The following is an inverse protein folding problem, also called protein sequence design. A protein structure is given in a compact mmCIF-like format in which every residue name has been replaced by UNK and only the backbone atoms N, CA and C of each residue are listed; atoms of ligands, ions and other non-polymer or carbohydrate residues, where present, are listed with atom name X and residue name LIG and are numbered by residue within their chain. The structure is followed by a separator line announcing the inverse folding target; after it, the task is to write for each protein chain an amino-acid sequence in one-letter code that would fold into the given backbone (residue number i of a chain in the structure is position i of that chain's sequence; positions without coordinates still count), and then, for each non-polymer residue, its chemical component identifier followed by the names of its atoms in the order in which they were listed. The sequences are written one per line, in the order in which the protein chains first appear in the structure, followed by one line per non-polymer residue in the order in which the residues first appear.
data_IF_274229902046
#
_entry.id   IF_274229902046
#
_cell.length_a   1.000
_cell.length_b   1.000
_cell.length_c   1.000
_cell.angle_alpha   90.00
_cell.angle_beta   90.00
_cell.angle_gamma   90.00
#
_symmetry.space_group_name_H-M   'P 1'
#
loop_
_entity.id
_entity.type
_entity.pdbx_description
1 polymer ?
#
# COMPACT_ATOMS: atom_id res chain seq x y z
N UNK A 1 5.51 -8.85 39.18
CA UNK A 1 5.48 -7.58 38.17
C UNK A 1 5.17 -8.16 37.02
N UNK A 2 5.19 -9.48 36.65
CA UNK A 2 5.39 -9.61 34.82
C UNK A 2 4.03 -10.03 34.13
N UNK A 3 2.99 -10.23 35.37
CA UNK A 3 1.44 -10.27 35.05
C UNK A 3 0.94 -8.88 34.99
N UNK A 4 1.26 -7.96 35.58
CA UNK A 4 0.68 -6.72 35.75
C UNK A 4 1.06 -5.98 34.29
N UNK A 5 2.14 -6.37 33.66
CA UNK A 5 2.42 -5.53 32.41
C UNK A 5 1.69 -6.31 31.48
N UNK A 6 1.34 -7.89 31.12
CA UNK A 6 -0.29 -7.96 30.51
C UNK A 6 -1.11 -7.29 30.28
N UNK A 7 -1.74 -7.56 31.57
CA UNK A 7 -2.79 -6.92 31.97
C UNK A 7 -3.19 -5.56 31.25
N UNK A 8 -1.86 -4.95 31.48
CA UNK A 8 -1.88 -3.44 31.26
C UNK A 8 -2.26 -3.38 29.78
N UNK A 9 -1.05 -4.43 28.78
CA UNK A 9 -1.66 -4.24 27.29
C UNK A 9 -2.52 -4.78 26.83
N UNK A 10 -3.41 -5.56 27.84
CA UNK A 10 -4.98 -6.07 27.00
C UNK A 10 -5.62 -4.30 27.24
N UNK A 11 -5.49 -3.89 28.82
CA UNK A 11 -6.51 -2.84 28.48
C UNK A 11 -6.47 -1.80 27.68
N UNK A 12 -5.33 -1.65 27.27
CA UNK A 12 -4.74 -0.63 25.73
C UNK A 12 -5.43 -1.19 24.78
N UNK A 13 -5.46 -2.43 24.08
CA UNK A 13 -6.50 -2.91 23.38
C UNK A 13 -7.93 -3.05 23.27
N UNK A 14 -8.25 -3.26 24.41
CA UNK A 14 -9.49 -2.82 24.63
C UNK A 14 -9.53 -1.43 24.25
N UNK A 15 -9.40 -0.33 24.63
CA UNK A 15 -9.33 0.63 24.74
C UNK A 15 -9.33 1.37 23.20
N UNK A 16 -7.94 1.23 22.87
CA UNK A 16 -8.13 1.35 21.46
C UNK A 16 -9.02 0.82 20.50
N UNK A 17 -10.14 -0.23 20.58
CA UNK A 17 -11.09 -0.53 19.84
C UNK A 17 -11.99 -0.15 20.54
N UNK A 18 -12.37 0.09 21.21
CA UNK A 18 -13.62 0.87 21.83
C UNK A 18 -13.73 2.36 21.31
N UNK A 19 -12.69 3.20 21.07
CA UNK A 19 -12.30 4.50 20.59
C UNK A 19 -12.46 4.67 19.32
N UNK A 20 -11.97 3.51 18.71
CA UNK A 20 -11.97 2.91 17.14
C UNK A 20 -13.97 2.29 16.88
N UNK A 21 -14.68 2.01 17.67
CA UNK A 21 -16.35 1.95 17.55
C UNK A 21 -16.88 2.57 17.96
N UNK A 22 -16.62 3.67 18.90
CA UNK A 22 -16.74 4.80 19.09
C UNK A 22 -16.74 5.81 18.21
N UNK A 23 -16.18 6.02 17.51
CA UNK A 23 -16.10 7.00 16.15
C UNK A 23 -17.18 6.91 15.54
N UNK A 24 -18.20 7.69 15.25
CA UNK A 24 -19.52 7.52 14.48
C UNK A 24 -18.95 6.88 13.22
N UNK A 25 -19.36 5.80 12.86
CA UNK A 25 -19.20 5.87 11.53
C UNK A 25 -19.99 6.30 10.04
N UNK A 26 -20.09 7.38 10.06
CA UNK A 26 -20.67 8.45 8.92
C UNK A 26 -20.96 7.29 7.90
N UNK A 27 -20.55 6.39 7.77
CA UNK A 27 -20.87 5.42 6.48
C UNK A 27 -22.50 5.09 6.54
N UNK A 28 -23.38 5.40 7.28
CA UNK A 28 -24.77 5.02 6.78
C UNK A 28 -25.95 6.38 7.01
N UNK A 29 -25.42 7.09 6.31
CA UNK A 29 -26.22 8.01 5.48
C UNK A 29 -26.03 8.93 4.44
N UNK A 30 -25.93 8.26 3.21
CA UNK A 30 -26.34 9.13 2.02
C UNK A 30 -26.96 7.41 1.02
N UNK A 31 -28.32 7.77 1.10
CA UNK A 31 -29.24 7.12 -0.38
C UNK A 31 -29.25 8.87 -0.81
N UNK A 32 -28.98 9.25 -1.81
CA UNK A 32 -29.68 10.01 -2.83
C UNK A 32 -29.03 10.15 -3.77
N UNK A 33 -29.65 10.38 -5.24
CA UNK A 33 -28.84 10.28 -6.39
C UNK A 33 -28.56 12.08 -6.30
N UNK A 34 -27.52 12.50 -7.12
CA UNK A 34 -27.29 13.65 -8.06
C UNK A 34 -25.88 13.58 -8.90
N UNK A 35 -26.01 13.13 -10.33
CA UNK A 35 -25.21 13.83 -10.77
C UNK A 35 -24.39 14.86 -10.61
N UNK A 36 -23.82 15.57 -9.87
CA UNK A 36 -22.62 17.04 -10.78
C UNK A 36 -21.52 16.21 -11.23
N UNK A 37 -21.02 16.95 -12.54
CA UNK A 37 -19.88 17.02 -13.41
C UNK A 37 -19.25 18.22 -13.07
N UNK A 38 -18.31 18.32 -12.42
CA UNK A 38 -17.22 18.69 -12.19
C UNK A 38 -15.87 18.31 -12.56
N UNK A 39 -15.64 18.46 -13.55
CA UNK A 39 -14.20 18.27 -14.05
C UNK A 39 -12.66 19.27 -13.39
N UNK A 40 -11.78 18.35 -13.03
CA UNK A 40 -10.86 18.81 -12.41
C UNK A 40 -10.25 20.22 -12.80
N UNK A 41 -10.41 21.24 -12.83
CA UNK A 41 -8.84 22.20 -13.62
C UNK A 41 -7.43 22.09 -12.96
N UNK A 42 -6.90 22.17 -13.80
CA UNK A 42 -5.62 22.51 -13.11
C UNK A 42 -5.17 23.58 -14.13
N UNK A 43 -4.07 24.53 -13.23
CA UNK A 43 -3.61 25.77 -13.45
C UNK A 43 -2.72 25.23 -14.75
N UNK A 44 -1.75 26.37 -15.18
CA UNK A 44 -1.00 25.70 -16.26
C UNK A 44 0.64 25.45 -15.73
N UNK A 45 0.82 25.83 -14.08
CA UNK A 45 1.87 25.17 -13.46
C UNK A 45 1.71 23.69 -12.48
N UNK A 46 0.50 23.15 -12.67
CA UNK A 46 0.15 22.16 -12.20
C UNK A 46 -0.42 22.37 -10.53
N UNK A 47 -0.82 23.19 -10.45
CA UNK A 47 -1.28 23.26 -8.92
C UNK A 47 -2.69 23.81 -8.96
N UNK A 48 -3.04 22.75 -8.21
CA UNK A 48 -4.58 22.56 -7.57
C UNK A 48 -5.12 24.01 -7.26
N UNK A 49 -6.38 24.80 -8.11
CA UNK A 49 -6.74 25.99 -7.46
C UNK A 49 -8.14 25.58 -7.12
N UNK A 50 -7.83 25.27 -5.20
CA UNK A 50 -9.05 25.45 -4.78
C UNK A 50 -10.22 27.02 -5.17
N UNK A 51 -11.11 26.81 -6.13
CA UNK A 51 -12.01 27.90 -5.77
C UNK A 51 -12.60 27.81 -5.01
N UNK A 52 -12.52 28.96 -3.79
CA UNK A 52 -13.48 29.12 -2.82
C UNK A 52 -15.34 29.30 -3.59
N UNK A 53 -16.07 28.43 -3.48
CA UNK A 53 -17.00 29.24 -3.80
C UNK A 53 -17.61 30.28 -3.28
N UNK A 54 -19.04 31.42 -3.93
CA UNK A 54 -19.42 32.92 -3.55
C UNK A 54 -19.93 32.26 -2.68
N UNK A 55 -20.41 33.72 -1.32
CA UNK A 55 -21.11 33.32 -0.43
C UNK A 55 -22.83 33.25 -1.05
N UNK A 56 -23.53 33.09 -2.05
CA UNK A 56 -24.93 33.24 -2.61
C UNK A 56 -25.47 31.90 -3.10
N UNK A 57 -25.92 31.34 -2.62
CA UNK A 57 -27.27 30.36 -2.94
C UNK A 57 -27.50 29.81 -1.34
N UNK A 58 -28.38 30.24 -0.75
CA UNK A 58 -29.17 29.54 0.52
C UNK A 58 -30.74 29.55 -0.07
N UNK A 59 -30.94 28.55 -0.06
CA UNK A 59 -32.45 28.39 -0.67
C UNK A 59 -33.18 27.36 0.07
N UNK A 60 -34.21 28.01 0.27
CA UNK A 60 -35.63 27.82 1.72
C UNK A 60 -35.73 26.67 2.69
N UNK A 61 -34.97 25.82 1.98
CA UNK A 61 -35.25 24.50 3.01
C UNK A 61 -34.64 24.26 4.03
N UNK A 62 -33.65 24.68 5.04
CA UNK A 62 -32.91 24.85 6.22
C UNK A 62 -33.62 24.85 7.38
N UNK A 63 -35.16 25.55 7.03
CA UNK A 63 -35.57 26.36 8.32
C UNK A 63 -36.48 25.64 8.86
N UNK A 64 -36.54 24.34 9.13
CA UNK A 64 -37.15 23.55 9.97
C UNK A 64 -36.70 22.41 10.51
N UNK A 65 -35.24 22.16 11.15
CA UNK A 65 -34.65 21.40 11.47
C UNK A 65 -34.13 21.71 12.69
N UNK A 66 -34.10 22.75 13.56
CA UNK A 66 -32.98 23.67 14.43
C UNK A 66 -34.22 23.35 15.99
N UNK A 67 -34.46 22.58 15.90
CA UNK A 67 -35.08 21.83 17.45
C UNK A 67 -34.81 19.88 16.86
N UNK A 68 -33.78 19.87 17.80
CA UNK A 68 -33.20 18.64 18.27
C UNK A 68 -31.99 18.42 18.15
N UNK A 69 -31.25 18.08 18.52
CA UNK A 69 -29.76 16.49 18.23
C UNK A 69 -28.49 17.64 18.25
N UNK A 70 -27.93 18.68 19.15
CA UNK A 70 -26.58 18.72 19.30
C UNK A 70 -26.11 18.84 20.45
N UNK A 71 -25.45 17.89 20.89
CA UNK A 71 -24.78 18.22 22.32
C UNK A 71 -23.29 18.59 21.99
N UNK A 72 -22.71 19.24 23.21
CA UNK A 72 -21.45 19.10 23.96
C UNK A 72 -20.62 20.13 22.97
N UNK A 73 -20.39 20.50 21.76
CA UNK A 73 -19.68 20.48 21.21
C UNK A 73 -19.02 22.64 20.89
N UNK A 74 -20.16 23.16 20.79
CA UNK A 74 -20.37 24.74 20.66
C UNK A 74 -19.92 25.75 22.23
N UNK A 75 -19.64 25.06 22.98
CA UNK A 75 -19.19 25.53 24.16
C UNK A 75 -17.83 25.86 24.79
N UNK A 76 -16.90 25.42 23.16
CA UNK A 76 -15.22 25.75 23.52
C UNK A 76 -15.44 26.56 22.62
N UNK A 77 -16.00 27.45 21.76
CA UNK A 77 -15.72 28.56 20.47
C UNK A 77 -15.23 29.99 21.11
N UNK A 78 -16.07 30.12 22.26
CA UNK A 78 -16.48 31.79 22.62
C UNK A 78 -15.56 32.10 23.77
N UNK A 79 -14.74 31.07 24.49
CA UNK A 79 -13.74 31.86 25.83
C UNK A 79 -12.89 32.67 25.32
N UNK A 80 -12.43 33.81 25.14
CA UNK A 80 -11.33 34.69 25.27
C UNK A 80 -10.16 34.08 25.76
N UNK A 81 -9.63 32.95 25.39
CA UNK A 81 -8.29 32.79 26.48
C UNK A 81 -7.53 33.71 26.72
N UNK A 82 -7.10 34.40 27.96
CA UNK A 82 -6.18 35.33 28.22
C UNK A 82 -5.20 34.53 27.98
N UNK A 83 -4.46 35.86 27.17
CA UNK A 83 -2.96 35.77 26.28
C UNK A 83 -1.52 35.22 27.39
N UNK A 84 -2.15 34.92 28.35
CA UNK A 84 -1.34 34.05 29.35
C UNK A 84 -1.82 32.67 29.60
N UNK A 85 -0.82 31.68 28.72
CA UNK A 85 -0.86 30.26 29.98
C UNK A 85 -0.50 29.17 29.17
N UNK A 86 -0.08 29.63 27.75
CA UNK A 86 0.32 27.84 27.55
C UNK A 86 1.85 28.12 26.83
N UNK A 87 3.11 27.89 27.55
CA UNK A 87 4.00 28.18 26.42
C UNK A 87 4.21 27.58 25.44
N UNK A 88 4.36 28.22 24.23
CA UNK A 88 4.45 27.57 23.22
C UNK A 88 5.24 26.33 22.89
N UNK A 89 6.09 25.93 23.59
CA UNK A 89 7.37 24.57 24.10
C UNK A 89 6.16 23.87 24.80
N UNK A 90 4.99 23.61 25.13
CA UNK A 90 4.41 22.26 25.83
C UNK A 90 3.71 22.36 24.38
N UNK A 91 3.29 22.68 23.32
CA UNK A 91 2.36 22.01 21.68
C UNK A 91 3.54 20.87 21.22
N UNK A 92 5.09 21.16 21.53
CA UNK A 92 6.19 19.93 21.05
C UNK A 92 6.45 19.33 22.39
N UNK A 93 6.10 19.36 23.40
CA UNK A 93 6.25 18.69 24.63
C UNK A 93 6.56 17.01 24.51
N UNK A 94 6.90 16.24 24.84
CA UNK A 94 6.96 14.75 24.31
C UNK A 94 6.37 14.20 25.54
N UNK A 95 5.25 15.04 26.45
CA UNK A 95 4.57 14.62 27.26
C UNK A 95 3.33 15.61 27.04
N UNK A 96 2.93 15.74 25.93
CA UNK A 96 1.71 16.79 25.59
C UNK A 96 0.68 15.36 25.38
N UNK A 97 -0.37 15.44 26.26
CA UNK A 97 -1.24 14.40 26.11
C UNK A 97 -2.49 14.11 24.66
N UNK A 98 -2.38 15.20 23.49
CA UNK A 98 -2.53 14.87 22.49
C UNK A 98 -1.57 14.23 21.13
N UNK A 99 -0.48 14.86 22.09
CA UNK A 99 0.75 13.77 20.82
C UNK A 99 0.74 12.10 21.27
N UNK A 100 0.41 11.73 22.53
CA UNK A 100 0.21 10.79 22.77
C UNK A 100 -0.20 9.48 22.07
N UNK A 101 -1.58 9.92 21.79
CA UNK A 101 -2.30 9.25 20.39
C UNK A 101 -1.05 8.88 19.07
N UNK A 102 -0.35 9.81 19.11
CA UNK A 102 -0.07 10.03 17.57
C UNK A 102 1.39 9.06 18.05
N UNK A 103 1.53 9.22 18.93
CA UNK A 103 3.60 8.10 18.99
C UNK A 103 2.83 7.01 19.24
N UNK A 104 1.90 6.19 20.26
CA UNK A 104 1.33 5.30 19.90
C UNK A 104 0.81 4.33 18.90
N UNK A 105 0.51 5.54 18.10
CA UNK A 105 0.42 4.49 16.67
C UNK A 105 1.12 4.37 15.96
N UNK A 106 2.60 5.48 15.99
CA UNK A 106 3.51 5.10 15.34
C UNK A 106 4.10 4.07 15.71
N UNK A 107 4.52 3.90 16.68
CA UNK A 107 5.35 2.67 17.68
C UNK A 107 4.33 1.14 17.38
N UNK A 108 2.95 1.57 17.38
CA UNK A 108 2.12 -0.28 16.48
C UNK A 108 2.41 0.02 15.20
N UNK A 109 2.92 1.09 14.07
CA UNK A 109 2.84 1.07 12.56
C UNK A 109 4.50 0.43 12.53
N UNK A 110 5.06 1.41 13.03
CA UNK A 110 6.24 0.55 13.39
C UNK A 110 6.77 -0.82 13.95
N UNK A 111 6.26 -1.20 14.64
CA UNK A 111 5.78 -2.92 15.11
C UNK A 111 5.49 -3.46 14.36
N UNK A 112 4.29 -3.52 13.61
CA UNK A 112 4.05 -4.22 12.64
C UNK A 112 4.47 -4.11 11.02
N UNK A 113 5.34 -2.90 10.88
CA UNK A 113 6.37 -3.07 9.72
C UNK A 113 7.30 -4.23 10.07
N UNK A 114 8.10 -4.14 11.30
CA UNK A 114 8.98 -5.09 11.77
C UNK A 114 8.43 -6.63 11.26
N UNK A 115 7.00 -6.95 12.09
CA UNK A 115 6.77 -8.15 12.21
C UNK A 115 6.66 -8.59 10.50
N UNK A 116 6.11 -7.73 9.91
CA UNK A 116 5.92 -7.82 8.32
C UNK A 116 7.26 -7.86 7.94
N UNK A 117 8.29 -7.18 8.19
CA UNK A 117 9.78 -7.31 7.35
C UNK A 117 10.14 -9.21 7.68
N UNK A 118 9.99 -9.30 9.10
CA UNK A 118 10.47 -10.43 10.00
C UNK A 118 10.12 -11.81 9.12
N UNK A 119 8.18 -11.57 8.95
CA UNK A 119 7.73 -12.61 8.03
C UNK A 119 8.27 -12.89 6.40
N UNK A 120 8.81 -11.35 6.12
CA UNK A 120 9.52 -11.40 4.72
C UNK A 120 10.80 -12.05 4.48
N UNK A 121 11.03 -11.88 5.68
CA UNK A 121 13.05 -12.22 5.61
C UNK A 121 12.79 -13.59 5.98
N UNK A 122 11.90 -14.46 6.63
CA UNK A 122 11.66 -15.76 6.37
C UNK A 122 11.23 -16.31 4.85
N UNK A 123 10.51 -15.31 4.62
CA UNK A 123 10.10 -15.55 2.68
C UNK A 123 11.32 -15.43 1.79
N UNK A 124 12.33 -14.81 2.24
CA UNK A 124 13.35 -13.77 1.61
C UNK A 124 14.50 -14.46 1.52
N UNK A 125 14.89 -15.20 2.45
CA UNK A 125 16.01 -16.24 2.49
C UNK A 125 16.35 -17.74 1.94
N UNK A 126 16.68 -17.63 0.85
CA UNK A 126 17.05 -18.84 0.60
C UNK A 126 16.45 -18.97 -0.96
N UNK A 127 16.73 -19.44 -2.21
CA UNK A 127 16.63 -18.95 -3.60
C UNK A 127 15.00 -19.41 -4.11
N UNK A 128 14.66 -21.19 -3.29
CA UNK A 128 13.03 -21.50 -3.53
C UNK A 128 12.23 -20.19 -2.80
N UNK A 129 12.62 -19.87 -1.25
CA UNK A 129 11.66 -18.96 -0.80
C UNK A 129 11.45 -18.10 -1.56
N UNK A 130 12.58 -17.08 -2.51
CA UNK A 130 12.14 -16.13 -2.48
C UNK A 130 11.76 -16.07 -3.97
N UNK A 131 11.34 -17.32 -4.78
CA UNK A 131 10.42 -18.06 -5.54
C UNK A 131 9.41 -18.28 -5.44
N UNK A 132 8.83 -18.43 -4.02
CA UNK A 132 7.71 -18.98 -3.53
C UNK A 132 7.13 -17.74 -3.40
N UNK A 133 7.45 -16.44 -2.81
CA UNK A 133 7.43 -15.38 -2.12
C UNK A 133 7.03 -14.70 -3.67
N UNK A 134 7.66 -14.47 -4.64
CA UNK A 134 7.13 -14.24 -6.38
C UNK A 134 5.73 -14.21 -6.97
N UNK A 135 5.97 -15.59 -6.77
CA UNK A 135 4.59 -16.44 -7.25
C UNK A 135 3.62 -16.30 -6.00
N UNK A 136 3.45 -16.17 -5.08
CA UNK A 136 2.66 -15.40 -4.42
C UNK A 136 2.35 -14.08 -4.64
N UNK A 137 3.31 -13.00 -5.32
CA UNK A 137 2.74 -11.94 -5.45
C UNK A 137 3.70 -11.00 -5.54
N UNK A 138 5.06 -11.05 -4.05
CA UNK A 138 5.35 -10.27 -3.69
C UNK A 138 6.65 -9.58 -4.96
N UNK A 139 6.28 -8.35 -4.93
CA UNK A 139 6.95 -7.45 -6.31
C UNK A 139 8.10 -6.98 -5.28
N UNK A 140 9.00 -6.31 -6.00
CA UNK A 140 10.04 -5.31 -5.71
C UNK A 140 9.75 -4.04 -5.23
N UNK A 141 8.79 -4.00 -5.84
CA UNK A 141 8.46 -2.22 -5.11
C UNK A 141 7.66 -1.93 -3.85
N UNK A 142 6.88 -3.65 -3.81
CA UNK A 142 5.67 -3.80 -2.38
C UNK A 142 6.88 -3.67 -1.30
N UNK A 143 8.15 -4.31 -1.45
CA UNK A 143 9.00 -4.40 -0.84
C UNK A 143 9.94 -2.96 -0.78
N UNK A 144 10.08 -2.41 -1.46
CA UNK A 144 10.82 -1.16 -1.66
C UNK A 144 9.84 -0.45 -0.45
N UNK A 145 8.30 -0.25 -0.46
CA UNK A 145 7.60 0.30 -0.12
C UNK A 145 7.53 0.44 1.67
N UNK A 146 7.63 -1.27 2.18
CA UNK A 146 8.02 -1.52 3.59
C UNK A 146 9.17 -1.39 4.26
N UNK A 147 9.75 -1.40 3.36
CA UNK A 147 11.30 -0.99 3.61
C UNK A 147 12.00 0.27 4.08
N UNK A 148 10.63 1.32 3.34
CA UNK A 148 10.72 2.74 3.21
C UNK A 148 10.14 2.78 4.56
N UNK A 149 8.79 2.41 4.50
CA UNK A 149 8.09 2.38 5.89
C UNK A 149 8.93 1.91 7.17
N UNK A 150 9.96 1.13 7.30
CA UNK A 150 10.05 0.32 7.95
C UNK A 150 11.61 1.76 8.40
N UNK A 151 12.32 2.34 7.28
CA UNK A 151 13.35 3.49 7.76
C UNK A 151 12.45 4.67 7.98
N UNK A 152 11.32 4.98 7.32
CA UNK A 152 10.30 5.89 8.42
C UNK A 152 10.27 6.24 9.85
N UNK A 153 9.32 5.06 10.18
CA UNK A 153 9.13 5.05 12.04
C UNK A 153 10.41 4.59 12.13
N UNK A 154 11.65 4.17 11.81
CA UNK A 154 12.51 3.90 12.76
C UNK A 154 13.73 4.85 12.37
N UNK A 155 14.11 4.93 13.90
CA UNK A 155 16.07 5.43 14.32
C UNK A 155 16.73 3.92 13.96
N UNK A 156 16.45 3.24 12.90
CA UNK A 156 17.27 2.11 12.25
C UNK A 156 18.96 1.94 12.88
N UNK A 157 19.45 1.53 13.78
CA UNK A 157 20.95 1.77 13.74
C UNK A 157 21.72 1.29 12.26
N UNK A 158 22.81 2.09 11.87
CA UNK A 158 23.44 1.59 10.82
C UNK A 158 23.45 0.47 10.41
N UNK A 159 24.09 -0.24 11.00
CA UNK A 159 23.76 -1.92 10.99
C UNK A 159 21.96 -2.62 10.54
N UNK A 160 21.45 -2.45 11.15
CA UNK A 160 19.81 -2.88 10.38
C UNK A 160 19.79 -1.94 8.70
N UNK A 161 19.71 -0.67 8.80
CA UNK A 161 19.64 -0.11 7.42
C UNK A 161 20.64 -1.28 6.44
N UNK A 162 21.85 -1.27 6.84
CA UNK A 162 22.60 -1.98 5.60
C UNK A 162 22.31 -3.52 5.15
N UNK A 163 21.92 -4.04 6.75
CA UNK A 163 20.97 -5.46 6.43
C UNK A 163 19.57 -5.31 5.52
N UNK A 164 18.81 -4.48 5.66
CA UNK A 164 17.87 -4.13 4.97
C UNK A 164 17.92 -4.09 3.77
N UNK A 165 18.71 -3.21 3.69
CA UNK A 165 19.38 -2.49 1.97
C UNK A 165 19.86 -3.89 1.09
N UNK A 166 20.80 -4.59 2.05
CA UNK A 166 21.57 -6.14 1.43
C UNK A 166 20.26 -6.63 1.11
N UNK A 167 19.22 -7.22 2.11
CA UNK A 167 18.12 -8.32 1.82
C UNK A 167 17.53 -7.70 0.34
N UNK A 168 17.30 -6.41 0.22
CA UNK A 168 16.42 -6.19 -0.84
C UNK A 168 16.75 -5.93 -2.05
N UNK A 169 18.35 -5.90 -2.14
CA UNK A 169 18.80 -5.37 -3.81
C UNK A 169 19.15 -6.98 -3.85
N UNK A 170 19.49 -7.82 -2.51
CA UNK A 170 19.52 -9.41 -3.26
C UNK A 170 17.82 -9.97 -3.79
N UNK A 171 17.25 -9.73 -3.07
CA UNK A 171 15.35 -9.62 -4.14
C UNK A 171 15.01 -9.48 -5.05
N UNK A 172 15.63 -7.82 -5.19
CA UNK A 172 15.69 -7.31 -6.77
C UNK A 172 16.02 -8.23 -7.87
N UNK A 173 17.64 -8.42 -7.16
CA UNK A 173 18.23 -8.86 -8.30
C UNK A 173 18.00 -10.36 -8.95
N UNK A 174 17.42 -11.29 -7.67
CA UNK A 174 16.54 -12.31 -7.88
C UNK A 174 15.51 -12.57 -8.72
N UNK A 175 14.88 -11.47 -7.97
CA UNK A 175 13.19 -11.45 -8.64
C UNK A 175 13.72 -10.97 -10.26
N UNK A 176 14.53 -10.05 -10.56
CA UNK A 176 15.07 -9.67 -12.46
C UNK A 176 15.83 -10.59 -13.26
N UNK A 177 16.48 -11.12 -12.82
CA UNK A 177 17.60 -12.52 -13.14
C UNK A 177 15.92 -13.73 -13.82
N UNK A 178 14.86 -13.72 -13.38
CA UNK A 178 14.06 -14.55 -14.47
C UNK A 178 13.07 -14.40 -15.32
N UNK A 179 13.43 -13.14 -16.03
CA UNK A 179 13.43 -12.34 -17.23
C UNK A 179 14.39 -12.06 -18.26
N UNK A 180 15.36 -13.14 -17.70
CA UNK A 180 16.43 -13.67 -19.00
C UNK A 180 15.90 -13.86 -20.11
N UNK A 181 14.99 -15.35 -20.10
CA UNK A 181 14.77 -15.64 -21.24
C UNK A 181 13.92 -14.85 -22.01
N UNK A 182 12.99 -13.62 -21.73
CA UNK A 182 12.22 -12.90 -22.10
C UNK A 182 13.15 -11.85 -23.40
N UNK A 183 14.24 -11.77 -23.05
CA UNK A 183 14.75 -10.98 -24.05
C UNK A 183 15.79 -11.72 -24.87
N UNK A 184 16.22 -13.20 -24.89
CA UNK A 184 16.62 -13.64 -25.84
C UNK A 184 16.00 -13.34 -27.15
N UNK A 185 16.07 -14.29 -28.33
CA UNK A 185 16.05 -14.08 -29.80
C UNK A 185 16.10 -15.72 -30.23
N UNK A 186 14.53 -16.34 -30.56
CA UNK A 186 13.26 -15.89 -30.07
C UNK A 186 13.16 -15.66 -28.32
N UNK A 187 12.66 -15.21 -27.84
CA UNK A 187 11.64 -15.10 -26.49
C UNK A 187 11.55 -16.87 -26.03
N UNK A 188 11.86 -16.74 -24.60
CA UNK A 188 12.05 -17.95 -24.05
C UNK A 188 11.03 -17.66 -22.26
N UNK A 189 9.96 -17.84 -22.21
CA UNK A 189 9.78 -18.51 -21.09
C UNK A 189 10.16 -19.53 -20.18
N UNK A 190 11.06 -18.89 -19.17
CA UNK A 190 11.86 -20.51 -17.83
C UNK A 190 10.91 -20.39 -17.28
N UNK A 191 9.36 -20.39 -17.55
CA UNK A 191 8.18 -21.30 -16.81
C UNK A 191 7.61 -22.49 -15.77
N UNK A 192 8.51 -23.24 -17.09
CA UNK A 192 8.58 -24.90 -16.21
C UNK A 192 8.92 -24.89 -14.83
N UNK A 193 10.30 -24.68 -14.62
CA UNK A 193 10.94 -24.12 -12.96
C UNK A 193 9.64 -23.63 -12.22
N UNK A 194 9.17 -22.56 -12.43
CA UNK A 194 8.07 -21.88 -11.45
C UNK A 194 7.00 -23.16 -11.32
N UNK A 195 6.41 -24.14 -12.73
CA UNK A 195 5.66 -24.66 -12.26
C UNK A 195 6.20 -25.89 -11.46
N UNK A 196 7.30 -26.49 -11.63
CA UNK A 196 7.83 -27.61 -10.32
C UNK A 196 7.65 -27.26 -9.25
N UNK A 197 8.27 -25.30 -8.65
CA UNK A 197 8.50 -24.96 -7.75
C UNK A 197 6.34 -24.97 -7.49
N UNK A 198 5.68 -24.45 -7.89
CA UNK A 198 4.01 -24.46 -7.66
C UNK A 198 3.54 -25.63 -7.30
N UNK A 199 4.04 -26.64 -7.65
CA UNK A 199 3.75 -28.51 -7.70
C UNK A 199 4.37 -28.78 -6.44
N UNK A 200 5.46 -28.37 -5.50
CA UNK A 200 6.07 -28.73 -4.51
C UNK A 200 5.53 -27.85 -3.28
N UNK A 201 4.92 -26.83 -3.85
CA UNK A 201 4.29 -25.83 -2.44
C UNK A 201 3.15 -26.72 -1.76
N UNK A 202 2.96 -26.16 -0.47
CA UNK A 202 1.77 -26.34 0.35
C UNK A 202 0.65 -26.48 -0.10
N UNK A 203 -0.30 -26.92 -0.06
CA UNK A 203 -1.72 -26.48 -0.68
C UNK A 203 -2.54 -24.70 -0.40
N UNK A 204 -1.94 -24.42 0.87
CA UNK A 204 -2.57 -22.89 0.92
C UNK A 204 -1.70 -22.36 0.30
N UNK A 205 -0.03 -22.51 0.07
CA UNK A 205 1.00 -21.62 -1.06
C UNK A 205 0.23 -21.55 -2.20
N UNK A 206 -0.54 -22.81 -2.74
CA UNK A 206 -0.96 -23.01 -4.04
C UNK A 206 -2.32 -21.91 -4.19
N UNK A 207 -3.22 -21.91 -3.51
CA UNK A 207 -4.42 -21.16 -3.62
C UNK A 207 -3.47 -19.66 -3.51
N UNK A 208 -2.84 -19.08 -2.58
CA UNK A 208 -2.32 -17.76 -3.00
C UNK A 208 -1.92 -17.41 -3.90
N UNK A 209 -0.77 -18.33 -5.07
CA UNK A 209 -0.66 -18.06 -6.18
C UNK A 209 -1.90 -18.27 -7.23
N UNK A 210 -2.70 -18.67 -6.90
CA UNK A 210 -3.70 -19.01 -8.15
C UNK A 210 -4.92 -17.43 -7.61
N UNK A 211 -4.65 -16.70 -6.66
CA UNK A 211 -5.27 -15.60 -5.79
C UNK A 211 -4.80 -14.43 -6.70
N UNK A 212 -3.12 -14.51 -6.69
CA UNK A 212 -2.32 -13.46 -7.53
C UNK A 212 -2.26 -13.50 -8.62
N UNK A 213 -2.32 -14.73 -9.71
CA UNK A 213 -2.65 -14.86 -10.96
C UNK A 213 -3.83 -14.17 -11.28
N UNK A 214 -5.07 -14.66 -10.37
CA UNK A 214 -6.51 -14.04 -10.59
C UNK A 214 -6.71 -13.17 -10.99
N UNK A 215 -5.51 -12.04 -9.89
CA UNK A 215 -5.84 -10.35 -9.47
C UNK A 215 -5.17 -9.64 -10.58
N UNK A 216 -4.06 -10.42 -11.27
CA UNK A 216 -3.14 -10.04 -12.39
C UNK A 216 -3.50 -10.10 -13.60
N UNK A 217 -4.28 -11.09 -13.65
CA UNK A 217 -5.62 -11.81 -15.18
C UNK A 217 -6.07 -10.35 -15.27
N UNK A 218 -7.05 -10.62 -13.87
CA UNK A 218 -7.90 -9.25 -14.26
C UNK A 218 -7.94 -7.71 -14.50
N UNK A 219 -6.43 -7.07 -14.33
CA UNK A 219 -5.73 -6.18 -14.74
C UNK A 219 -5.03 -6.27 -15.92
N UNK A 220 -4.75 -6.99 -16.46
CA UNK A 220 -4.15 -7.29 -17.87
C UNK A 220 -4.92 -7.44 -18.46
N UNK A 221 -6.05 -7.98 -18.74
CA UNK A 221 -7.26 -8.41 -18.96
C UNK A 221 -7.82 -6.93 -19.40
N UNK A 222 -7.69 -5.97 -18.61
CA UNK A 222 -8.52 -4.33 -19.17
C UNK A 222 -6.90 -3.49 -20.53
N UNK A 223 -6.27 -3.64 -20.81
CA UNK A 223 -5.12 -3.26 -21.33
C UNK A 223 -5.10 -1.90 -20.79
N UNK A 224 -4.39 -2.37 -19.82
CA UNK A 224 -3.98 -0.78 -19.18
C UNK A 224 -2.66 -0.60 -19.63
N UNK A 225 -2.18 0.66 -19.55
CA UNK A 225 -0.61 1.16 -20.00
C UNK A 225 0.26 0.50 -19.28
N UNK A 226 1.09 1.07 -19.75
CA UNK A 226 2.70 0.35 -18.37
C UNK A 226 2.78 1.32 -17.50
N UNK A 227 2.19 2.02 -17.69
CA UNK A 227 2.52 3.57 -16.45
C UNK A 227 1.07 3.09 -14.91
N UNK A 228 -0.01 2.64 -15.79
CA UNK A 228 -0.96 2.22 -15.09
C UNK A 228 -0.59 1.15 -14.50
N UNK A 229 -0.06 -0.03 -14.90
CA UNK A 229 0.32 -1.55 -14.29
C UNK A 229 1.41 -1.08 -13.15
N UNK A 230 2.74 -0.27 -13.60
CA UNK A 230 3.34 -0.07 -12.46
C UNK A 230 2.43 0.51 -11.20
N UNK A 231 2.01 1.95 -11.63
CA UNK A 231 0.43 2.26 -10.30
C UNK A 231 0.25 1.38 -9.03
N UNK A 232 -0.18 0.19 -10.21
CA UNK A 232 -1.07 -0.86 -9.20
C UNK A 232 -0.43 -1.83 -8.72
N UNK A 233 1.13 -2.26 -9.14
CA UNK A 233 2.27 -2.83 -8.74
C UNK A 233 1.79 -4.43 -8.47
N UNK A 234 1.69 -4.20 -10.31
CA UNK A 234 1.11 -5.71 -11.16
C UNK A 234 2.41 -6.27 -11.46
N UNK A 235 2.49 -7.46 -10.67
CA UNK A 235 3.92 -8.58 -10.77
C UNK A 235 4.31 -8.77 -12.01
N UNK A 236 5.05 -8.05 -12.66
CA UNK A 236 5.57 -8.83 -14.09
C UNK A 236 6.23 -10.01 -14.34
N UNK A 237 5.95 -11.01 -12.86
CA UNK A 237 6.64 -12.38 -13.25
C UNK A 237 5.51 -13.55 -13.20
N UNK A 238 3.99 -12.57 -12.83
CA UNK A 238 2.69 -13.42 -12.76
C UNK A 238 2.36 -12.56 -13.81
N UNK A 239 2.59 -11.69 -14.74
CA UNK A 239 2.11 -11.29 -15.47
C UNK A 239 3.02 -12.08 -16.94
N UNK A 240 4.34 -12.67 -17.14
CA UNK A 240 4.92 -13.17 -17.96
C UNK A 240 4.15 -14.87 -17.76
N UNK A 241 3.47 -15.14 -16.51
CA UNK A 241 3.64 -16.62 -16.36
C UNK A 241 1.96 -16.67 -17.00
N UNK A 242 0.95 -15.52 -17.06
CA UNK A 242 -0.19 -15.51 -17.47
C UNK A 242 0.14 -15.48 -18.84
N UNK A 243 0.69 -14.90 -19.64
CA UNK A 243 1.06 -15.07 -21.05
C UNK A 243 1.68 -16.26 -21.61
N UNK A 244 2.42 -16.78 -20.89
CA UNK A 244 3.08 -18.36 -21.47
C UNK A 244 1.57 -19.41 -21.06
N UNK A 245 0.76 -19.29 -20.11
CA UNK A 245 -0.48 -19.86 -19.73
C UNK A 245 -1.83 -19.82 -20.91
N UNK A 246 -1.40 -18.78 -21.45
CA UNK A 246 -2.15 -18.62 -23.07
C UNK A 246 -1.69 -18.79 -24.21
N UNK A 247 -0.44 -19.37 -23.95
CA UNK A 247 0.49 -20.01 -25.22
C UNK A 247 1.28 -18.89 -26.04
N UNK A 248 1.04 -17.43 -25.73
CA UNK A 248 2.18 -16.64 -26.19
C UNK A 248 3.36 -16.89 -26.68
N UNK A 249 4.35 -17.33 -25.98
CA UNK A 249 5.57 -17.87 -26.25
C UNK A 249 5.49 -19.24 -27.03
N UNK A 250 4.93 -19.89 -27.57
CA UNK A 250 4.54 -21.13 -28.61
C UNK A 250 4.46 -20.40 -29.72
N UNK A 251 4.01 -19.56 -29.75
CA UNK A 251 3.86 -18.75 -31.57
C UNK A 251 4.03 -17.08 -31.73
N UNK A 252 5.25 -17.05 -31.46
CA UNK A 252 6.48 -16.19 -31.04
C UNK A 252 6.07 -14.43 -32.37
N UNK A 253 5.97 -15.33 -33.37
CA UNK A 253 5.54 -14.48 -34.32
C UNK A 253 4.19 -14.26 -34.48
N UNK A 254 3.21 -14.72 -33.90
CA UNK A 254 1.68 -14.07 -33.98
C UNK A 254 1.47 -13.02 -33.16
N UNK A 255 2.03 -13.32 -31.70
CA UNK A 255 2.92 -12.90 -30.59
C UNK A 255 3.31 -12.00 -30.08
N UNK A 256 3.81 -11.09 -31.32
CA UNK A 256 5.24 -10.23 -31.31
C UNK A 256 5.05 -9.24 -30.57
N UNK A 257 3.68 -8.02 -30.37
CA UNK A 257 3.13 -7.14 -30.07
C UNK A 257 3.00 -7.00 -28.72
N UNK A 258 2.15 -8.62 -28.16
CA UNK A 258 1.91 -9.15 -26.71
C UNK A 258 3.59 -8.77 -26.18
N UNK A 259 4.70 -9.90 -26.77
CA UNK A 259 5.69 -10.27 -25.87
C UNK A 259 6.72 -8.46 -25.56
N UNK A 260 6.55 -7.94 -27.20
CA UNK A 260 7.15 -6.32 -26.65
C UNK A 260 6.33 -5.45 -25.85
N UNK A 261 5.31 -5.62 -25.32
CA UNK A 261 4.78 -5.02 -24.41
C UNK A 261 4.90 -5.40 -23.25
N UNK A 262 5.33 -6.52 -22.61
CA UNK A 262 5.74 -7.21 -21.96
C UNK A 262 7.40 -7.02 -21.58
N UNK A 263 7.96 -6.44 -22.44
CA UNK A 263 9.40 -5.90 -22.36
C UNK A 263 9.75 -4.53 -21.53
N UNK A 264 8.66 -4.02 -22.77
CA UNK A 264 8.75 -2.42 -21.96
C UNK A 264 8.09 -2.35 -20.87
N UNK A 265 6.91 -3.42 -20.89
CA UNK A 265 6.60 -2.91 -19.16
C UNK A 265 8.07 -3.47 -17.82
N UNK A 266 8.65 -4.80 -18.21
CA UNK A 266 9.62 -5.40 -17.23
C UNK A 266 10.92 -4.43 -17.61
N UNK A 267 10.80 -3.47 -18.59
CA UNK A 267 12.24 -2.67 -18.40
C UNK A 267 12.13 -1.48 -17.73
N UNK A 268 10.42 -0.57 -17.92
CA UNK A 268 9.89 0.38 -16.86
C UNK A 268 9.22 0.18 -15.74
N UNK A 269 9.27 -1.22 -15.52
CA UNK A 269 9.20 -1.76 -14.15
C UNK A 269 10.47 -1.46 -13.20
N UNK A 270 11.34 -2.67 -13.71
CA UNK A 270 13.17 -2.04 -13.20
C UNK A 270 13.41 -0.64 -13.22
N UNK A 271 12.98 0.18 -14.00
CA UNK A 271 13.36 1.66 -14.01
C UNK A 271 12.67 2.16 -12.38
N UNK A 272 11.51 2.14 -12.74
CA UNK A 272 10.90 2.35 -11.50
C UNK A 272 11.67 1.62 -10.26
N UNK A 273 11.90 0.91 -9.89
CA UNK A 273 12.34 -0.10 -8.80
C UNK A 273 13.77 0.60 -8.98
N UNK A 274 14.93 0.54 -9.42
CA UNK A 274 16.04 1.54 -9.39
C UNK A 274 15.43 2.58 -9.03
N UNK A 275 15.29 3.97 -9.55
CA UNK A 275 15.08 4.86 -8.88
C UNK A 275 14.24 5.17 -7.84
#
# INVERSE_FOLDING_TARGET
MRNRAFLFGLFFIEYACLVLFAAPTRASLLKSNVESTLAEQWDSNGTRTLQADDSKRISAEERSMEQALLPGAEAMGKTKVPEKAVPRASLGSKLNPLNWPKRIWYKLRLWYARVRLYILKQKTTGENAIGIAAMEGLTPLSLKKLKNEIFHYSSSEPHDKWLIEKDYNSFVKHYFSQFYGLYQNPPVSEIDKWNILVEEMLPLERIAVRMAMDRVGRIVDKGYSIEKLISLDVSPLLYLRLMDSKGVFENVKENKDAIEHLRDYVEAYHKNVMM
#
